data_IF_215036415703
#
_entry.id   IF_215036415703
#
_cell.length_a   1.000
_cell.length_b   1.000
_cell.length_c   1.000
_cell.angle_alpha   90.00
_cell.angle_beta   90.00
_cell.angle_gamma   90.00
#
_symmetry.space_group_name_H-M   'P 1'
#
loop_
_entity.id
_entity.type
_entity.pdbx_description
1 polymer ?
#
# COMPACT_ATOMS: atom_id res chain seq x y z
N UNK A 1 21.74 2.83 3.97
CA UNK A 1 20.90 2.91 4.16
C UNK A 1 19.29 2.13 3.77
N UNK A 2 18.31 1.61 4.02
CA UNK A 2 17.61 0.55 3.79
C UNK A 2 16.95 1.23 2.43
N UNK A 3 16.48 2.19 2.90
CA UNK A 3 15.60 3.34 1.66
C UNK A 3 16.65 3.42 0.17
N UNK A 4 17.87 3.50 0.16
CA UNK A 4 18.76 3.43 -1.16
C UNK A 4 18.78 1.95 -1.28
N UNK A 5 18.65 1.11 -0.41
CA UNK A 5 18.87 -0.13 -0.58
C UNK A 5 17.55 -0.89 -1.47
N UNK A 6 16.48 -0.04 -0.76
CA UNK A 6 15.17 -0.61 -1.61
C UNK A 6 14.78 0.12 -2.73
N UNK A 7 14.99 1.23 -2.71
CA UNK A 7 15.05 1.79 -4.10
C UNK A 7 15.89 1.00 -4.88
N UNK A 8 17.19 0.53 -5.17
CA UNK A 8 18.29 -0.02 -6.13
C UNK A 8 17.53 -1.31 -6.60
N UNK A 9 16.95 -1.90 -5.11
CA UNK A 9 15.70 -3.14 -5.89
C UNK A 9 14.91 -3.17 -6.57
N UNK A 10 14.30 -2.14 -6.69
CA UNK A 10 12.74 -1.53 -7.16
C UNK A 10 13.45 -1.03 -8.24
N UNK A 11 14.13 -0.52 -8.70
CA UNK A 11 14.92 -0.63 -9.24
C UNK A 11 14.94 -0.95 -10.64
N UNK A 12 16.28 -2.00 -10.13
CA UNK A 12 16.58 -3.11 -10.69
C UNK A 12 15.34 -4.51 -10.93
N UNK A 13 14.62 -4.25 -10.36
CA UNK A 13 13.36 -5.34 -11.36
C UNK A 13 12.36 -4.17 -12.43
N UNK A 14 12.59 -2.63 -12.48
CA UNK A 14 11.93 -2.47 -13.67
C UNK A 14 10.80 -1.70 -12.92
N UNK A 15 10.52 -1.47 -11.82
CA UNK A 15 9.68 -0.48 -11.07
C UNK A 15 9.82 0.76 -10.97
N UNK A 16 8.90 1.85 -11.19
CA UNK A 16 8.84 3.49 -11.24
C UNK A 16 8.99 3.22 -9.89
N UNK A 17 9.72 4.24 -9.26
CA UNK A 17 10.30 4.22 -7.71
C UNK A 17 10.01 5.99 -7.65
N UNK A 18 9.16 6.12 -6.62
CA UNK A 18 9.26 7.65 -6.00
C UNK A 18 9.41 7.89 -4.47
N UNK A 19 9.97 8.54 -4.44
CA UNK A 19 10.64 8.85 -2.91
C UNK A 19 9.83 10.30 -2.33
N UNK A 20 9.27 9.64 -1.33
CA UNK A 20 8.82 10.88 -0.20
C UNK A 20 9.34 10.64 1.45
N UNK A 21 10.56 11.38 1.39
CA UNK A 21 11.32 11.58 2.57
C UNK A 21 11.42 13.00 3.10
N UNK A 22 11.24 13.71 2.72
CA UNK A 22 10.97 15.27 3.15
C UNK A 22 10.06 15.68 2.98
N UNK A 23 9.33 16.27 4.44
CA UNK A 23 7.94 17.62 3.87
C UNK A 23 8.40 18.47 3.50
N UNK A 24 7.28 19.40 3.04
CA UNK A 24 7.04 20.57 2.31
C UNK A 24 7.94 21.73 3.25
N UNK A 25 8.44 21.75 4.18
CA UNK A 25 8.73 22.69 5.05
C UNK A 25 10.60 22.69 5.15
N UNK A 26 10.45 21.12 4.26
CA UNK A 26 12.47 21.36 3.79
C UNK A 26 12.82 22.03 2.84
N UNK A 27 11.88 22.20 1.64
CA UNK A 27 12.08 22.57 0.35
C UNK A 27 12.72 23.89 0.02
N UNK A 28 12.59 25.08 0.99
CA UNK A 28 12.96 26.11 1.26
C UNK A 28 14.79 25.82 1.71
N UNK A 29 14.80 25.55 2.77
CA UNK A 29 16.12 24.69 3.25
C UNK A 29 16.74 24.29 2.32
N UNK A 30 16.58 23.22 1.44
CA UNK A 30 16.98 22.48 0.31
C UNK A 30 17.40 23.16 -0.77
N UNK A 31 16.57 24.57 -1.26
CA UNK A 31 16.45 25.29 -2.09
C UNK A 31 17.88 25.98 -1.92
N UNK A 32 18.14 26.54 -0.90
CA UNK A 32 19.03 27.41 0.14
C UNK A 32 20.87 26.58 -0.04
N UNK A 33 20.52 25.24 0.25
CA UNK A 33 21.95 24.60 0.09
C UNK A 33 22.79 24.31 -1.48
N UNK A 34 23.33 25.55 -1.69
CA UNK A 34 24.24 25.26 -2.68
C UNK A 34 25.00 24.85 -2.78
N UNK A 35 25.82 24.29 -1.24
CA UNK A 35 27.15 23.65 -1.20
C UNK A 35 26.54 22.01 -1.04
N UNK A 36 25.46 21.77 -1.17
CA UNK A 36 24.90 20.43 -0.53
C UNK A 36 25.20 20.06 0.77
N UNK A 37 25.75 20.83 1.49
CA UNK A 37 26.31 20.36 2.90
C UNK A 37 24.70 19.45 4.14
N UNK A 38 23.68 20.51 3.40
CA UNK A 38 22.59 19.98 4.49
C UNK A 38 21.96 18.54 3.79
N UNK A 39 22.09 18.35 2.64
CA UNK A 39 21.93 17.08 2.10
C UNK A 39 23.21 16.36 2.52
N UNK A 40 24.27 16.29 2.37
CA UNK A 40 25.40 15.63 3.93
C UNK A 40 25.32 15.36 4.81
N UNK A 41 24.48 16.31 5.51
CA UNK A 41 24.19 16.17 6.59
C UNK A 41 23.08 14.82 7.28
N UNK A 42 22.36 15.18 5.97
CA UNK A 42 20.81 14.33 6.12
C UNK A 42 21.53 12.68 5.84
N UNK A 43 22.64 12.70 5.28
CA UNK A 43 23.22 11.38 4.71
C UNK A 43 23.81 10.50 5.98
N UNK A 44 24.77 11.59 6.44
CA UNK A 44 25.55 11.11 7.54
C UNK A 44 24.44 11.08 8.62
N UNK A 45 23.39 11.05 8.89
CA UNK A 45 22.42 10.82 10.33
C UNK A 45 22.24 9.57 9.87
N UNK A 46 21.98 8.52 11.00
CA UNK A 46 21.81 7.12 10.92
C UNK A 46 20.58 7.17 11.78
N UNK A 47 19.96 5.94 11.53
CA UNK A 47 18.24 6.43 11.67
C UNK A 47 17.97 6.20 13.44
N UNK A 48 18.74 6.08 14.41
CA UNK A 48 19.01 6.10 15.63
C UNK A 48 18.84 7.82 15.88
N UNK A 49 19.56 8.87 15.52
CA UNK A 49 19.96 10.01 15.45
C UNK A 49 18.25 10.67 14.93
N UNK A 50 17.76 10.32 13.75
CA UNK A 50 16.64 10.43 13.62
C UNK A 50 15.26 10.34 14.17
N UNK A 51 15.68 9.36 15.13
CA UNK A 51 14.55 9.03 16.27
C UNK A 51 14.81 10.36 17.17
N UNK A 52 15.70 9.94 18.00
CA UNK A 52 16.10 11.02 18.98
C UNK A 52 16.01 12.24 18.19
N UNK A 53 16.19 12.67 17.28
CA UNK A 53 15.73 14.33 16.90
C UNK A 53 14.63 14.88 16.79
N UNK A 54 13.68 13.57 16.67
CA UNK A 54 11.87 13.82 16.74
C UNK A 54 11.41 14.05 18.11
N UNK A 55 12.39 12.69 18.88
CA UNK A 55 11.81 12.81 20.01
C UNK A 55 12.58 13.64 21.27
N UNK A 56 13.41 14.31 21.14
CA UNK A 56 13.66 14.95 21.69
C UNK A 56 13.63 16.90 21.75
N UNK A 57 12.95 16.96 20.48
CA UNK A 57 12.73 18.59 20.02
C UNK A 57 13.44 19.28 19.00
N UNK A 58 12.96 20.63 18.67
CA UNK A 58 13.85 21.51 18.23
C UNK A 58 14.94 21.90 18.60
N UNK A 59 15.20 22.29 19.92
CA UNK A 59 16.19 22.75 20.37
C UNK A 59 17.41 21.40 20.20
N UNK A 60 17.02 20.29 20.72
CA UNK A 60 18.07 19.15 20.28
C UNK A 60 18.19 19.02 18.43
N UNK A 61 17.12 19.61 18.14
CA UNK A 61 17.63 19.51 16.44
C UNK A 61 18.92 20.38 16.02
N UNK A 62 18.09 21.43 16.37
CA UNK A 62 19.55 22.55 16.06
C UNK A 62 20.77 22.00 16.57
N UNK A 63 21.22 21.83 17.60
CA UNK A 63 22.46 21.34 18.64
C UNK A 63 23.18 20.44 17.71
N UNK A 64 22.06 19.11 17.48
CA UNK A 64 22.58 17.64 17.12
C UNK A 64 22.81 17.78 15.59
N UNK A 65 21.65 18.09 15.10
CA UNK A 65 21.64 18.08 13.80
C UNK A 65 22.41 19.68 12.69
N UNK A 66 21.78 20.32 13.03
CA UNK A 66 22.17 21.55 12.45
C UNK A 66 23.61 21.90 13.30
N UNK A 67 23.91 22.49 14.06
CA UNK A 67 24.68 22.17 14.83
C UNK A 67 26.52 21.66 14.75
N UNK A 68 26.35 20.41 13.67
CA UNK A 68 27.21 19.58 13.55
C UNK A 68 28.51 20.49 12.36
N UNK A 69 27.55 21.49 11.58
CA UNK A 69 28.28 22.22 10.94
C UNK A 69 27.65 24.09 11.14
N UNK A 70 28.74 24.38 11.31
CA UNK A 70 28.15 26.34 11.77
C UNK A 70 27.29 26.95 10.73
N UNK A 71 27.81 26.47 8.90
CA UNK A 71 27.11 26.81 8.36
C UNK A 71 25.63 26.19 8.18
N UNK A 72 25.62 25.43 8.68
CA UNK A 72 23.58 24.86 8.96
C UNK A 72 23.38 25.82 9.92
N UNK A 73 24.14 25.87 11.11
CA UNK A 73 23.25 26.61 11.99
C UNK A 73 23.05 27.90 11.30
N UNK A 74 23.54 28.50 10.40
CA UNK A 74 23.41 30.08 10.20
C UNK A 74 22.46 29.49 9.07
N UNK A 75 22.26 28.45 8.57
CA UNK A 75 21.32 28.40 7.61
C UNK A 75 19.78 28.61 8.21
N UNK A 76 19.70 28.08 9.75
CA UNK A 76 18.27 28.12 10.83
C UNK A 76 18.26 29.37 11.29
N UNK A 77 19.18 30.03 11.05
CA UNK A 77 19.06 30.97 12.29
C UNK A 77 18.38 32.03 12.48
N UNK A 78 17.59 32.31 12.29
CA UNK A 78 16.17 32.93 11.59
C UNK A 78 14.76 31.82 12.03
N UNK A 79 15.11 30.67 11.93
CA UNK A 79 14.03 29.78 13.00
C UNK A 79 14.17 29.39 13.97
N UNK A 80 12.48 29.68 14.50
CA UNK A 80 12.29 29.31 16.36
C UNK A 80 12.70 27.53 16.31
N UNK A 81 13.19 26.79 17.70
CA UNK A 81 13.02 25.47 18.02
C UNK A 81 11.63 24.69 17.38
N UNK A 82 10.33 25.54 17.52
CA UNK A 82 9.20 24.99 17.32
C UNK A 82 9.40 25.32 15.46
N UNK A 83 10.12 25.78 15.12
CA UNK A 83 10.09 25.69 13.35
C UNK A 83 10.80 24.60 12.79
N UNK A 84 11.87 24.36 13.63
CA UNK A 84 12.85 23.39 13.39
C UNK A 84 11.85 22.01 13.75
N UNK A 85 11.38 21.90 14.52
CA UNK A 85 10.45 20.48 15.05
C UNK A 85 9.46 20.21 14.25
N UNK A 86 8.69 21.45 13.53
CA UNK A 86 7.76 21.10 11.77
C UNK A 86 8.88 20.73 10.81
N UNK A 87 10.18 20.48 10.83
CA UNK A 87 10.61 19.92 9.81
C UNK A 87 10.34 18.35 9.46
N UNK A 88 9.54 17.98 9.01
CA UNK A 88 8.68 16.42 9.41
C UNK A 88 9.35 15.41 8.24
N UNK A 89 9.36 14.50 8.09
CA UNK A 89 9.00 13.55 7.22
C UNK A 89 7.95 13.88 6.05
N UNK A 90 8.38 13.01 4.96
CA UNK A 90 7.37 13.76 3.68
C UNK A 90 6.20 12.52 4.01
N UNK A 91 6.10 11.09 4.39
CA UNK A 91 5.44 10.28 4.41
C UNK A 91 4.29 11.13 5.19
N UNK A 92 4.23 12.27 6.10
CA UNK A 92 3.32 12.88 6.95
C UNK A 92 2.94 14.04 6.45
N UNK A 93 3.26 14.55 5.17
CA UNK A 93 2.97 15.64 4.51
C UNK A 93 1.56 15.19 3.54
N UNK A 94 0.49 15.84 3.70
CA UNK A 94 -0.75 15.72 2.62
C UNK A 94 -0.18 15.65 1.45
N UNK A 95 0.53 17.29 1.20
CA UNK A 95 0.88 18.02 -0.30
C UNK A 95 1.62 16.83 -1.33
N UNK A 96 3.01 16.04 -0.02
CA UNK A 96 4.10 15.44 -0.62
C UNK A 96 3.32 14.32 -1.04
N UNK A 97 2.68 13.67 -0.29
CA UNK A 97 2.02 12.15 -0.63
C UNK A 97 1.32 12.29 -1.55
N UNK A 98 0.03 13.46 -1.51
CA UNK A 98 -1.18 13.54 -2.68
C UNK A 98 -0.16 13.65 -4.21
N UNK A 99 0.99 14.13 -4.45
CA UNK A 99 1.60 14.49 -5.34
C UNK A 99 2.47 12.99 -5.75
N UNK A 100 2.79 12.39 -4.94
CA UNK A 100 3.56 11.35 -5.11
C UNK A 100 2.15 10.11 -5.56
N UNK A 101 1.06 10.39 -5.15
CA UNK A 101 -0.14 8.82 -5.92
C UNK A 101 -0.42 9.83 -7.13
N UNK A 102 -0.10 10.82 -7.44
CA UNK A 102 -0.69 11.68 -8.35
C UNK A 102 0.27 11.04 -9.37
N UNK A 103 1.36 11.58 -9.76
CA UNK A 103 2.78 10.62 -10.21
C UNK A 103 2.51 9.38 -10.52
N UNK A 104 1.98 8.44 -9.51
CA UNK A 104 2.41 6.92 -9.55
C UNK A 104 0.68 6.87 -10.92
N UNK A 105 -0.04 7.65 -10.78
CA UNK A 105 -1.66 7.56 -11.40
C UNK A 105 -1.07 8.10 -12.90
N UNK A 106 0.41 8.16 -12.98
CA UNK A 106 0.13 9.16 -14.57
C UNK A 106 1.41 7.84 -14.85
N UNK A 107 2.08 7.08 -14.35
CA UNK A 107 2.98 5.81 -14.80
C UNK A 107 2.38 5.01 -15.49
N UNK A 108 2.32 4.69 -16.46
CA UNK A 108 1.55 3.42 -17.20
C UNK A 108 2.50 2.46 -17.60
N UNK A 109 2.40 1.30 -17.67
CA UNK A 109 3.43 -0.15 -18.56
C UNK A 109 4.61 -0.37 -17.52
N UNK A 110 4.64 0.01 -15.91
CA UNK A 110 5.13 -0.03 -15.54
C UNK A 110 4.61 -0.33 -13.64
N UNK A 111 5.38 -1.25 -13.14
CA UNK A 111 4.11 -0.65 -11.31
C UNK A 111 5.05 0.31 -10.75
N UNK A 112 4.58 0.97 -9.87
CA UNK A 112 5.25 1.75 -8.97
C UNK A 112 5.21 1.63 -7.57
N UNK A 113 6.04 2.10 -6.74
CA UNK A 113 6.10 1.70 -5.52
C UNK A 113 6.80 3.14 -5.07
N UNK A 114 5.49 3.68 -3.81
CA UNK A 114 6.29 4.94 -3.13
C UNK A 114 7.08 4.43 -2.04
N UNK A 115 7.91 4.83 -1.96
CA UNK A 115 8.85 5.20 -0.19
C UNK A 115 8.47 5.98 -0.07
N UNK A 116 7.56 5.99 1.50
CA UNK A 116 7.31 7.26 2.14
C UNK A 116 7.94 6.77 3.47
N UNK A 117 8.68 7.74 3.87
CA UNK A 117 9.31 8.30 5.17
C UNK A 117 8.06 8.71 6.52
N UNK A 118 8.16 7.92 6.99
CA UNK A 118 7.26 8.20 8.08
C UNK A 118 7.82 8.05 9.63
N UNK A 119 6.99 8.70 10.55
CA UNK A 119 7.60 8.49 11.72
C UNK A 119 6.55 7.32 12.52
N UNK A 120 6.84 6.39 13.41
CA UNK A 120 6.12 5.53 14.41
C UNK A 120 5.87 6.07 15.51
N UNK A 121 4.20 6.14 15.69
CA UNK A 121 3.66 6.73 16.47
C UNK A 121 3.23 8.56 16.51
N UNK A 122 3.30 8.46 15.32
CA UNK A 122 2.89 9.75 14.70
C UNK A 122 1.46 10.28 15.12
N UNK A 123 2.11 11.85 15.98
CA UNK A 123 0.44 12.36 16.62
C UNK A 123 0.42 11.98 18.01
N UNK A 124 0.80 10.87 18.63
CA UNK A 124 0.84 10.53 19.67
C UNK A 124 1.87 11.40 21.34
N UNK A 125 2.75 12.46 20.23
CA UNK A 125 2.79 13.11 21.04
C UNK A 125 4.29 12.26 21.98
N UNK A 126 4.03 13.01 23.42
CA UNK A 126 4.90 12.27 24.69
C UNK A 126 4.81 10.72 24.74
N UNK A 127 3.49 10.67 24.77
CA UNK A 127 3.28 9.16 25.04
C UNK A 127 3.51 7.99 23.93
N UNK A 128 3.96 8.40 22.84
CA UNK A 128 4.36 7.17 21.79
C UNK A 128 5.03 7.79 20.78
N UNK A 129 5.32 9.59 20.53
CA UNK A 129 5.93 9.54 18.86
C UNK A 129 7.63 9.50 18.44
N UNK A 130 7.55 8.69 17.77
CA UNK A 130 9.06 8.50 18.23
C UNK A 130 10.54 7.68 19.11
N UNK A 131 9.10 7.17 19.98
CA UNK A 131 9.98 6.43 21.06
C UNK A 131 9.85 4.56 20.83
N UNK A 132 10.88 4.00 21.60
CA UNK A 132 10.32 2.14 20.90
C UNK A 132 9.60 1.72 21.90
N UNK A 133 9.07 2.17 22.56
CA UNK A 133 7.76 1.68 23.43
C UNK A 133 6.54 1.93 22.67
N UNK A 134 6.39 2.89 21.87
CA UNK A 134 5.07 2.99 20.90
C UNK A 134 4.57 1.94 20.51
N UNK A 135 5.22 0.66 20.02
CA UNK A 135 4.86 -0.54 19.44
C UNK A 135 3.62 -1.36 20.71
N UNK A 136 4.28 -0.96 21.75
CA UNK A 136 3.62 -1.73 23.26
C UNK A 136 2.26 -0.92 23.50
N UNK A 137 2.44 0.50 22.83
CA UNK A 137 1.30 1.11 23.21
C UNK A 137 -0.31 1.00 23.20
N UNK A 138 -0.83 0.49 23.99
CA UNK A 138 -2.51 -0.14 23.50
C UNK A 138 -2.84 0.99 23.75
N UNK A 139 -3.02 1.84 24.68
CA UNK A 139 -4.19 3.03 25.02
C UNK A 139 -3.17 4.54 25.27
N UNK A 140 -4.01 5.52 24.57
CA UNK A 140 -3.69 6.89 24.97
C UNK A 140 -5.16 7.08 26.34
N UNK A 141 -4.02 7.95 27.26
CA UNK A 141 -4.81 8.65 27.85
C UNK A 141 -5.45 10.51 27.49
N UNK A 142 -6.62 10.91 28.62
CA UNK A 142 -7.16 11.43 27.87
C UNK A 142 -6.24 12.91 27.86
N UNK A 143 -5.18 13.01 27.83
CA UNK A 143 -4.14 14.35 27.70
C UNK A 143 -3.77 14.01 26.20
N UNK A 144 -3.73 12.54 25.83
CA UNK A 144 -3.28 12.13 25.21
C UNK A 144 -4.04 12.48 23.93
N UNK A 145 -4.91 12.15 23.56
CA UNK A 145 -6.32 12.61 23.49
C UNK A 145 -6.39 13.52 22.98
N UNK A 146 -6.78 14.77 23.53
CA UNK A 146 -6.57 16.14 23.75
C UNK A 146 -5.57 16.53 22.85
N UNK A 147 -4.34 16.45 23.09
CA UNK A 147 -3.58 16.92 22.35
C UNK A 147 -2.94 16.21 20.74
N UNK A 148 -3.93 14.93 21.00
CA UNK A 148 -4.12 14.33 19.16
C UNK A 148 -5.20 15.18 18.40
N UNK A 149 -6.06 15.91 19.23
CA UNK A 149 -6.96 16.55 18.53
C UNK A 149 -6.79 17.56 18.53
N UNK A 150 -6.12 18.85 19.19
CA UNK A 150 -5.90 19.88 18.85
C UNK A 150 -4.67 20.12 17.71
N UNK A 151 -3.70 19.03 18.03
CA UNK A 151 -2.63 19.04 17.08
C UNK A 151 -2.98 18.70 15.72
N UNK A 152 -4.38 18.45 14.95
CA UNK A 152 -4.87 17.43 13.60
C UNK A 152 -5.86 18.69 13.56
N UNK A 153 -6.32 19.45 14.49
CA UNK A 153 -7.42 20.69 14.33
C UNK A 153 -9.11 19.48 13.93
N UNK A 154 -8.65 18.30 14.81
CA UNK A 154 -10.47 17.35 14.97
C UNK A 154 -11.12 18.63 15.56
N UNK A 155 -12.20 18.47 14.92
CA UNK A 155 -13.52 19.57 15.47
C UNK A 155 -14.38 18.89 16.76
N UNK A 156 -14.00 18.20 17.58
CA UNK A 156 -14.49 18.05 18.95
C UNK A 156 -14.19 18.36 19.90
N UNK A 157 -15.32 18.36 20.80
CA UNK A 157 -15.25 18.90 21.92
C UNK A 157 -14.77 18.61 22.64
N UNK A 158 -13.78 18.67 24.12
CA UNK A 158 -13.04 18.01 25.13
C UNK A 158 -13.96 16.60 25.78
N UNK A 159 -15.40 17.17 25.74
CA UNK A 159 -15.98 15.80 26.04
C UNK A 159 -16.15 14.64 25.67
N UNK A 160 -16.46 15.30 23.88
CA UNK A 160 -16.52 14.10 22.75
C UNK A 160 -15.08 13.56 22.57
N UNK A 161 -14.34 14.40 22.78
CA UNK A 161 -13.00 13.28 22.77
C UNK A 161 -12.42 12.51 23.87
N UNK A 162 -13.21 12.86 25.37
CA UNK A 162 -13.28 12.23 26.25
C UNK A 162 -14.02 10.36 26.23
N UNK A 163 -15.21 11.07 25.54
CA UNK A 163 -16.25 10.20 25.19
C UNK A 163 -15.87 9.07 24.10
N UNK A 164 -14.76 9.27 23.37
CA UNK A 164 -14.22 8.91 22.28
C UNK A 164 -15.16 8.60 21.55
N UNK A 165 -15.92 9.72 21.10
CA UNK A 165 -17.02 9.70 19.74
C UNK A 165 -15.88 10.18 18.92
N UNK A 166 -16.97 9.47 17.64
CA UNK A 166 -16.56 9.48 16.24
C UNK A 166 -16.66 10.79 15.37
N UNK A 167 -15.39 11.51 14.90
CA UNK A 167 -15.65 13.07 14.29
C UNK A 167 -16.27 12.30 12.98
N UNK A 168 -17.66 12.24 11.80
CA UNK A 168 -18.14 12.36 10.96
C UNK A 168 -18.28 13.65 10.46
N UNK A 169 -17.37 14.34 9.11
CA UNK A 169 -17.66 15.47 8.33
C UNK A 169 -19.28 15.42 7.75
N UNK A 170 -19.57 16.55 7.84
CA UNK A 170 -20.73 16.71 7.27
C UNK A 170 -21.14 16.11 5.96
N UNK A 171 -21.94 15.90 5.14
CA UNK A 171 -21.67 15.15 3.90
C UNK A 171 -22.22 16.56 2.78
N UNK A 172 -21.92 17.77 3.65
CA UNK A 172 -22.27 18.90 2.23
C UNK A 172 -20.89 19.65 2.42
N UNK A 173 -19.58 19.13 2.94
CA UNK A 173 -18.39 19.56 2.96
C UNK A 173 -17.51 19.90 2.05
N UNK A 174 -16.70 20.46 1.90
CA UNK A 174 -15.98 20.22 0.67
C UNK A 174 -15.03 19.03 0.45
N UNK A 175 -14.70 18.53 1.19
CA UNK A 175 -13.81 17.16 1.46
C UNK A 175 -15.17 16.07 1.20
N UNK A 176 -16.10 16.06 1.97
CA UNK A 176 -16.93 14.75 1.37
C UNK A 176 -17.60 14.83 -0.22
N UNK A 177 -17.75 16.29 -0.27
CA UNK A 177 -17.77 16.55 -2.17
C UNK A 177 -16.82 15.94 -3.14
N UNK A 178 -15.98 16.53 -2.76
CA UNK A 178 -14.93 15.69 -3.14
C UNK A 178 -14.40 14.58 -3.29
N UNK A 179 -14.38 13.86 -1.92
CA UNK A 179 -14.25 12.38 -2.03
C UNK A 179 -15.89 11.36 -2.63
N UNK A 180 -16.58 12.19 -2.79
CA UNK A 180 -18.01 11.26 -3.44
C UNK A 180 -17.70 12.03 -4.91
N UNK A 181 -16.95 13.02 -5.45
CA UNK A 181 -16.82 13.34 -6.82
C UNK A 181 -15.58 12.36 -7.22
N UNK A 182 -14.46 11.98 -6.64
CA UNK A 182 -13.91 11.27 -7.18
C UNK A 182 -13.94 9.57 -6.88
N UNK A 183 -15.01 9.42 -5.95
CA UNK A 183 -15.64 7.37 -5.88
C UNK A 183 -16.73 7.75 -7.17
N UNK A 184 -17.34 8.38 -7.69
CA UNK A 184 -18.32 8.68 -8.18
C UNK A 184 -17.53 8.28 -9.76
N UNK A 185 -16.42 9.09 -10.24
CA UNK A 185 -15.79 9.00 -11.66
C UNK A 185 -15.38 7.73 -11.29
N UNK A 186 -14.81 6.87 -10.18
CA UNK A 186 -14.52 5.13 -10.62
C UNK A 186 -15.48 4.46 -10.30
N UNK A 187 -16.32 4.33 -10.92
CA UNK A 187 -17.94 3.63 -10.43
C UNK A 187 -18.70 3.55 -9.26
N UNK A 188 -18.35 4.24 -8.21
CA UNK A 188 -18.91 4.98 -6.73
C UNK A 188 -18.22 4.05 -5.93
N UNK A 189 -18.67 3.76 -4.62
CA UNK A 189 -18.15 3.41 -3.79
C UNK A 189 -17.10 2.25 -3.49
N UNK A 190 -17.51 0.95 -2.44
CA UNK A 190 -17.07 -0.53 -3.39
C UNK A 190 -17.68 -0.79 -4.49
N UNK A 191 -17.18 -1.99 -5.44
CA UNK A 191 -17.48 -2.70 -6.02
C UNK A 191 -19.02 -3.21 -5.54
N UNK A 192 -20.38 -3.17 -6.36
CA UNK A 192 -21.25 -3.51 -5.87
C UNK A 192 -21.27 -4.48 -5.98
N UNK A 193 -21.26 -5.61 -5.32
CA UNK A 193 -21.54 -7.48 -5.28
C UNK A 193 -22.86 -7.62 -5.86
N UNK A 194 -22.86 -7.68 -7.44
CA UNK A 194 -24.25 -7.98 -7.88
C UNK A 194 -24.17 -9.29 -8.09
N UNK A 195 -25.26 -9.92 -7.60
CA UNK A 195 -25.94 -10.86 -7.50
C UNK A 195 -26.44 -11.41 -8.91
N UNK A 196 -26.35 -10.36 -10.06
CA UNK A 196 -26.70 -10.44 -11.27
C UNK A 196 -26.30 -11.29 -11.82
N UNK A 197 -25.89 -13.01 -11.81
CA UNK A 197 -25.13 -13.34 -13.00
C UNK A 197 -26.68 -13.71 -13.83
N UNK A 198 -26.08 -14.02 -15.05
CA UNK A 198 -26.56 -14.89 -16.06
C UNK A 198 -26.56 -16.15 -15.63
N UNK A 199 -27.68 -16.98 -15.92
CA UNK A 199 -28.22 -18.11 -15.55
C UNK A 199 -27.56 -19.46 -16.59
N UNK A 200 -26.47 -19.82 -15.91
CA UNK A 200 -26.04 -20.98 -16.95
C UNK A 200 -26.72 -22.05 -17.10
N UNK A 201 -26.73 -22.69 -18.53
CA UNK A 201 -27.85 -24.01 -18.50
C UNK A 201 -27.35 -25.32 -18.19
N UNK A 202 -27.69 -25.78 -16.87
CA UNK A 202 -27.21 -26.97 -16.19
C UNK A 202 -26.73 -28.07 -17.44
N UNK A 203 -25.59 -28.75 -17.47
CA UNK A 203 -24.83 -29.79 -18.13
C UNK A 203 -26.18 -31.04 -18.32
N UNK A 204 -26.71 -31.79 -19.40
CA UNK A 204 -27.12 -32.52 -19.16
C UNK A 204 -26.36 -34.04 -18.46
N UNK A 205 -27.24 -34.51 -17.54
CA UNK A 205 -26.59 -35.69 -16.38
C UNK A 205 -25.94 -36.65 -17.08
N UNK A 206 -25.95 -36.84 -18.39
CA UNK A 206 -25.72 -37.67 -19.40
C UNK A 206 -24.15 -37.65 -19.13
N UNK A 207 -23.45 -36.39 -19.32
CA UNK A 207 -22.11 -36.40 -19.25
C UNK A 207 -21.63 -36.87 -18.02
N UNK A 208 -21.95 -36.91 -17.08
CA UNK A 208 -21.15 -38.01 -16.13
C UNK A 208 -21.74 -39.42 -15.87
N UNK A 209 -22.85 -39.76 -16.72
CA UNK A 209 -22.49 -41.35 -16.59
C UNK A 209 -21.40 -42.37 -16.38
N UNK A 210 -20.79 -42.15 -17.06
CA UNK A 210 -19.32 -43.17 -16.73
C UNK A 210 -18.61 -42.86 -15.98
N UNK A 211 -19.68 -41.93 -14.85
CA UNK A 211 -18.63 -41.73 -13.40
C UNK A 211 -19.87 -42.15 -11.61
N UNK A 212 -21.11 -42.58 -12.73
CA UNK A 212 -21.79 -43.04 -11.65
C UNK A 212 -21.66 -44.43 -11.78
N UNK A 213 -20.95 -45.34 -12.85
CA UNK A 213 -20.52 -46.80 -12.75
C UNK A 213 -19.41 -47.16 -12.44
N UNK A 214 -19.97 -48.26 -11.86
CA UNK A 214 -18.46 -48.90 -11.17
C UNK A 214 -17.16 -49.27 -12.00
N UNK A 215 -16.27 -48.63 -11.76
CA UNK A 215 -14.79 -48.81 -12.23
C UNK A 215 -14.47 -50.59 -12.47
N UNK A 216 -15.31 -51.67 -11.89
CA UNK A 216 -14.88 -52.89 -11.81
C UNK A 216 -13.89 -53.13 -10.93
N UNK A 217 -12.87 -53.73 -11.00
CA UNK A 217 -11.09 -54.27 -10.63
C UNK A 217 -10.10 -53.21 -10.61
N UNK A 218 -10.45 -52.29 -11.56
CA UNK A 218 -9.67 -50.98 -11.50
C UNK A 218 -9.55 -49.83 -10.37
N UNK A 219 -8.16 -49.30 -9.86
CA UNK A 219 -8.24 -48.47 -8.97
C UNK A 219 -8.50 -47.05 -9.61
N UNK A 220 -9.02 -46.09 -9.14
CA UNK A 220 -8.85 -45.17 -9.66
C UNK A 220 -8.88 -43.71 -8.33
N UNK A 221 -7.51 -42.86 -8.53
CA UNK A 221 -7.77 -42.20 -7.45
C UNK A 221 -8.70 -40.82 -7.29
N UNK A 222 -9.04 -39.68 -6.38
CA UNK A 222 -10.08 -39.09 -6.80
C UNK A 222 -9.94 -37.78 -7.72
N UNK A 223 -8.35 -37.35 -7.95
CA UNK A 223 -7.91 -36.39 -8.00
C UNK A 223 -8.09 -36.77 -9.86
N UNK A 224 -8.29 -38.07 -10.31
CA UNK A 224 -8.31 -38.67 -11.39
C UNK A 224 -9.56 -38.92 -11.87
N UNK A 225 -10.72 -38.82 -11.20
CA UNK A 225 -12.05 -38.64 -11.00
C UNK A 225 -12.71 -37.16 -11.35
N UNK A 226 -11.62 -35.83 -10.77
CA UNK A 226 -12.02 -35.06 -11.17
C UNK A 226 -11.73 -34.75 -12.38
N UNK A 227 -10.76 -34.76 -12.75
CA UNK A 227 -10.17 -34.17 -14.02
C UNK A 227 -10.91 -34.72 -15.08
N UNK A 228 -11.62 -36.10 -14.97
CA UNK A 228 -12.49 -36.44 -16.07
C UNK A 228 -13.93 -35.80 -16.11
N UNK A 229 -14.42 -35.48 -14.48
CA UNK A 229 -15.22 -34.39 -14.54
C UNK A 229 -15.13 -33.52 -15.00
N UNK A 230 -14.12 -32.19 -15.04
CA UNK A 230 -13.22 -31.13 -15.50
C UNK A 230 -13.82 -31.22 -17.23
N UNK A 231 -12.97 -32.41 -17.83
CA UNK A 231 -12.51 -33.15 -18.91
C UNK A 231 -14.45 -33.02 -19.82
N UNK A 232 -15.16 -33.80 -19.12
CA UNK A 232 -16.58 -33.61 -19.50
C UNK A 232 -17.01 -32.26 -19.42
N UNK A 233 -17.47 -31.48 -18.50
CA UNK A 233 -17.42 -30.04 -18.47
C UNK A 233 -16.79 -28.98 -19.26
N UNK A 234 -15.88 -29.30 -19.79
CA UNK A 234 -14.69 -28.58 -20.90
C UNK A 234 -15.30 -28.80 -21.94
N UNK A 235 -16.32 -29.73 -22.38
CA UNK A 235 -16.86 -30.27 -23.47
C UNK A 235 -18.63 -29.31 -23.83
N UNK A 236 -18.92 -28.89 -23.02
CA UNK A 236 -20.01 -28.44 -22.73
C UNK A 236 -20.10 -27.03 -23.28
N UNK A 237 -20.61 -26.57 -23.95
CA UNK A 237 -20.74 -25.41 -24.55
C UNK A 237 -21.28 -23.93 -23.82
N UNK A 238 -22.25 -24.42 -22.82
CA UNK A 238 -22.46 -23.18 -21.70
C UNK A 238 -21.30 -23.14 -21.00
N UNK A 239 -20.51 -24.25 -20.12
CA UNK A 239 -19.61 -24.67 -18.93
C UNK A 239 -18.87 -23.74 -19.30
N UNK A 240 -17.93 -24.83 -20.20
CA UNK A 240 -16.58 -24.73 -21.53
C UNK A 240 -15.78 -23.14 -21.02
N UNK A 241 -16.64 -22.14 -21.55
CA UNK A 241 -16.39 -21.29 -21.92
C UNK A 241 -15.71 -20.04 -20.47
N UNK A 242 -16.71 -20.60 -19.22
CA UNK A 242 -16.37 -20.28 -17.72
C UNK A 242 -16.00 -21.13 -16.76
N UNK A 243 -15.24 -22.36 -17.34
CA UNK A 243 -14.52 -23.16 -16.06
C UNK A 243 -13.06 -22.98 -16.62
N UNK A 244 -12.50 -22.22 -16.01
CA UNK A 244 -10.59 -22.01 -15.55
C UNK A 244 -10.29 -22.66 -14.56
N UNK A 245 -9.20 -24.03 -15.28
CA UNK A 245 -8.70 -24.48 -14.22
C UNK A 245 -7.06 -23.65 -13.39
N UNK A 246 -7.22 -23.39 -12.58
CA UNK A 246 -6.26 -22.73 -11.79
C UNK A 246 -5.30 -23.67 -11.23
N UNK A 247 -3.54 -23.91 -12.09
CA UNK A 247 -3.02 -24.94 -11.12
C UNK A 247 -1.93 -24.46 -10.88
N UNK A 248 -1.08 -24.04 -9.65
CA UNK A 248 0.29 -23.50 -9.34
C UNK A 248 1.34 -23.94 -9.93
N UNK A 249 1.38 -25.17 -10.28
CA UNK A 249 2.31 -25.72 -10.88
C UNK A 249 2.57 -26.96 -11.04
N UNK A 250 1.82 -28.04 -10.52
CA UNK A 250 1.78 -29.89 -10.76
C UNK A 250 0.59 -30.37 -11.34
N UNK A 251 0.18 -29.48 -12.99
CA UNK A 251 -0.87 -30.07 -13.94
C UNK A 251 -0.11 -31.74 -14.53
N UNK A 252 0.85 -32.02 -14.55
CA UNK A 252 1.33 -33.31 -14.85
C UNK A 252 1.41 -34.03 -13.58
N UNK A 253 1.63 -34.18 -12.58
CA UNK A 253 1.39 -34.90 -11.52
C UNK A 253 -0.07 -35.02 -10.99
N UNK A 254 -1.02 -34.12 -11.52
CA UNK A 254 -2.35 -34.34 -11.21
C UNK A 254 -2.95 -35.15 -12.14
N UNK A 255 -2.33 -35.37 -13.41
CA UNK A 255 -3.13 -35.99 -14.43
C UNK A 255 -3.84 -34.67 -15.66
N UNK A 256 -3.42 -33.49 -15.57
CA UNK A 256 -4.17 -32.64 -16.23
C UNK A 256 -3.61 -32.44 -17.32
N UNK A 257 -1.94 -32.50 -17.84
CA UNK A 257 -1.46 -31.89 -18.96
C UNK A 257 -2.54 -32.03 -20.36
N UNK A 258 -3.22 -32.79 -20.44
CA UNK A 258 -4.30 -33.52 -21.57
C UNK A 258 -5.10 -31.67 -21.52
N UNK A 259 -5.07 -31.14 -20.36
CA UNK A 259 -6.17 -29.48 -20.47
C UNK A 259 -5.05 -28.20 -21.39
N UNK A 260 -3.70 -28.71 -21.76
CA UNK A 260 -2.99 -27.98 -22.05
C UNK A 260 -3.06 -27.82 -23.81
N UNK A 261 -3.35 -29.08 -24.52
CA UNK A 261 -4.41 -29.18 -25.37
C UNK A 261 -5.82 -28.79 -25.90
N UNK A 262 -6.66 -29.11 -24.80
CA UNK A 262 -7.99 -28.78 -25.12
C UNK A 262 -8.48 -27.10 -24.78
N UNK A 263 -7.23 -26.79 -23.91
CA UNK A 263 -7.97 -25.36 -23.25
C UNK A 263 -6.66 -24.18 -23.65
N UNK A 264 -4.93 -24.87 -23.95
CA UNK A 264 -4.21 -23.64 -23.84
C UNK A 264 -3.83 -23.26 -22.42
N UNK A 265 -2.76 -22.62 -22.22
CA UNK A 265 -2.23 -22.08 -21.02
C UNK A 265 -2.68 -20.37 -21.60
N UNK A 266 -3.49 -20.02 -20.58
CA UNK A 266 -3.57 -18.64 -20.40
C UNK A 266 -2.46 -17.81 -20.58
N UNK A 267 -2.13 -16.43 -21.30
CA UNK A 267 -1.08 -16.01 -21.73
C UNK A 267 -2.31 -14.36 -22.20
N UNK A 268 -1.78 -13.14 -21.02
CA UNK A 268 -2.76 -11.98 -21.06
C UNK A 268 -2.70 -10.88 -22.37
N UNK A 269 -1.13 -11.50 -22.53
CA UNK A 269 -1.60 -10.97 -24.11
C UNK A 269 -1.26 -11.86 -25.19
N UNK A 270 -1.98 -13.03 -25.38
CA UNK A 270 -1.40 -13.53 -26.10
C UNK A 270 -0.63 -15.01 -26.59
N UNK A 271 -0.47 -15.75 -27.55
CA UNK A 271 0.02 -16.64 -27.80
C UNK A 271 0.93 -16.01 -28.83
N UNK A 272 2.21 -16.01 -28.32
CA UNK A 272 3.36 -14.91 -28.96
C UNK A 272 4.45 -15.82 -30.01
N UNK A 273 3.92 -17.12 -29.86
CA UNK A 273 5.34 -18.17 -30.51
C UNK A 273 4.52 -19.58 -30.19
N UNK A 274 4.58 -20.05 -31.68
CA UNK A 274 4.67 -21.79 -31.90
C UNK A 274 5.29 -22.33 -30.38
N UNK A 275 4.16 -22.98 -29.49
CA UNK A 275 5.17 -23.93 -28.19
C UNK A 275 5.57 -25.21 -28.87
N UNK A 276 6.88 -25.16 -28.60
CA UNK A 276 7.03 -26.54 -29.43
C UNK A 276 6.89 -27.88 -28.15
#
# INVERSE_FOLDING_TARGET
KIIQELEGIFRGAGWNVIKVIWGSYWDSLLAKDKSGLLIKRMNEAVDGEYQAFKAKGGAFVREKFFGKYPELLNLVSQMTDKDIWKLNRGGHDPHKVYAAYHSAMQNTGTPTVILAKTIKGYGMGKSGESINTTHQQKKLDEKDLLYYRDRFDVPLTDEQVKNIEYYKPADNSPEIKYLKKCRFKLGGNLPERSSFAKSIKTPPKDIFKTMKESTGKKEMSTTMVLVRMLTNLLRDKNVAPRLVPIIPDEARTFGMEGFFQKIGIYAHEGQKYEPV
#
